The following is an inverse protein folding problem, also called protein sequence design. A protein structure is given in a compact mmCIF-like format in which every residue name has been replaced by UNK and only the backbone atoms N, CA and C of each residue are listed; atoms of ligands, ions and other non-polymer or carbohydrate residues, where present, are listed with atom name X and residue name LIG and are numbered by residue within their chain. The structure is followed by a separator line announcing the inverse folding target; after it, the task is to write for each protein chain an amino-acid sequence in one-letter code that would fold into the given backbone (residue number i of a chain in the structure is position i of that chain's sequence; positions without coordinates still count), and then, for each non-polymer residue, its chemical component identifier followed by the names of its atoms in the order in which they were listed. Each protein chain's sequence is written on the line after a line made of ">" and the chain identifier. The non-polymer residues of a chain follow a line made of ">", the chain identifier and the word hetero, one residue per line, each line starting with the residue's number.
data_IF_135381106755
#
_entry.id   IF_135381106755
#
_cell.length_a   1.000
_cell.length_b   1.000
_cell.length_c   1.000
_cell.angle_alpha   90.00
_cell.angle_beta   90.00
_cell.angle_gamma   90.00
#
_symmetry.space_group_name_H-M   'P 1'
#
loop_
_entity.id
_entity.type
_entity.pdbx_description
1 polymer ?
#
# COMPACT_ATOMS: atom_id res chain seq x y z
N UNK A 1 -5.26 -10.90 -80.99
CA UNK A 1 -5.70 -11.77 -79.48
C UNK A 1 -5.21 -12.71 -78.77
N UNK A 2 -3.88 -13.28 -79.18
CA UNK A 2 -2.78 -14.54 -78.70
C UNK A 2 -2.41 -14.28 -77.40
N UNK A 3 -1.60 -12.55 -77.03
CA UNK A 3 -0.89 -11.77 -76.16
C UNK A 3 -1.77 -11.77 -74.80
N UNK A 4 -3.04 -12.25 -74.78
CA UNK A 4 -3.57 -11.96 -73.45
C UNK A 4 -4.17 -13.63 -72.67
N UNK A 5 -3.67 -14.35 -72.95
CA UNK A 5 -4.08 -15.66 -72.87
C UNK A 5 -2.71 -16.08 -72.83
N UNK A 6 -1.34 -15.89 -73.13
CA UNK A 6 0.05 -15.91 -72.58
C UNK A 6 -0.08 -15.35 -71.08
N UNK A 7 0.11 -13.91 -71.12
CA UNK A 7 0.19 -13.57 -69.83
C UNK A 7 -1.05 -14.11 -68.57
N UNK A 8 -1.94 -14.20 -68.84
CA UNK A 8 -3.08 -15.07 -67.52
C UNK A 8 -2.49 -16.20 -67.47
N UNK A 9 -1.84 -17.16 -68.08
CA UNK A 9 -1.39 -18.48 -67.94
C UNK A 9 0.06 -18.12 -67.18
N UNK A 10 0.79 -17.44 -67.71
CA UNK A 10 2.23 -16.90 -67.22
C UNK A 10 1.82 -16.09 -65.62
N UNK A 11 1.45 -15.45 -65.03
CA UNK A 11 0.66 -14.91 -63.76
C UNK A 11 -0.27 -15.85 -63.44
N UNK A 12 -0.66 -17.44 -63.57
CA UNK A 12 -1.33 -18.14 -62.46
C UNK A 12 -0.61 -19.12 -62.65
N UNK A 13 1.10 -19.57 -63.15
CA UNK A 13 2.29 -20.45 -62.73
C UNK A 13 3.07 -19.50 -61.59
N UNK A 14 3.19 -18.11 -61.80
CA UNK A 14 3.84 -17.38 -61.13
C UNK A 14 3.16 -17.45 -59.46
N UNK A 15 1.06 -17.40 -59.84
CA UNK A 15 0.92 -17.68 -58.64
C UNK A 15 1.19 -19.14 -57.62
N UNK A 16 1.22 -20.16 -58.37
CA UNK A 16 1.17 -21.54 -58.00
C UNK A 16 2.69 -22.05 -57.57
N UNK A 17 4.06 -21.05 -58.23
CA UNK A 17 5.16 -21.45 -57.80
C UNK A 17 5.43 -20.96 -56.50
N UNK A 18 4.40 -19.34 -56.33
CA UNK A 18 4.68 -18.61 -55.10
C UNK A 18 4.36 -19.21 -53.94
N UNK A 19 3.50 -19.99 -54.42
CA UNK A 19 2.63 -20.73 -52.99
C UNK A 19 3.18 -22.31 -52.52
N UNK A 20 3.62 -22.66 -53.70
CA UNK A 20 4.28 -24.13 -53.69
C UNK A 20 5.91 -23.54 -52.54
N UNK A 21 6.50 -22.70 -53.56
CA UNK A 21 7.73 -21.83 -51.91
C UNK A 21 7.39 -21.04 -50.76
N UNK A 22 6.14 -20.91 -50.36
CA UNK A 22 5.96 -20.85 -49.15
C UNK A 22 5.61 -21.77 -48.24
N UNK A 23 4.91 -22.72 -49.53
CA UNK A 23 4.74 -24.05 -48.44
C UNK A 23 5.75 -24.89 -47.95
N UNK A 24 7.18 -24.95 -48.98
CA UNK A 24 8.38 -25.60 -48.59
C UNK A 24 9.05 -24.69 -47.49
N UNK A 25 9.07 -23.28 -47.68
CA UNK A 25 9.20 -22.55 -46.35
C UNK A 25 9.03 -22.99 -44.80
N UNK A 26 7.03 -22.71 -44.97
CA UNK A 26 6.52 -23.52 -43.41
C UNK A 26 7.47 -25.24 -43.54
N UNK A 27 7.00 -25.82 -44.44
CA UNK A 27 7.74 -27.05 -44.00
C UNK A 27 9.17 -27.26 -43.01
N UNK A 28 9.94 -26.21 -43.79
CA UNK A 28 10.94 -26.22 -43.32
C UNK A 28 11.53 -25.91 -42.22
N UNK A 29 10.66 -25.20 -41.35
CA UNK A 29 10.78 -24.57 -40.33
C UNK A 29 10.30 -25.21 -38.95
N UNK A 30 11.12 -24.88 -37.47
CA UNK A 30 10.29 -25.42 -36.64
C UNK A 30 9.26 -25.11 -36.22
N UNK A 31 8.24 -25.88 -35.48
CA UNK A 31 7.33 -25.73 -34.50
C UNK A 31 7.23 -24.20 -34.12
N UNK A 32 8.12 -23.71 -33.20
CA UNK A 32 8.17 -22.43 -32.50
C UNK A 32 8.01 -21.68 -33.82
N UNK A 33 9.15 -21.53 -34.86
CA UNK A 33 9.29 -20.51 -35.82
C UNK A 33 8.02 -20.53 -36.87
N UNK A 34 7.22 -21.50 -37.27
CA UNK A 34 6.18 -21.95 -37.56
C UNK A 34 5.37 -20.58 -37.02
N UNK A 35 4.88 -21.20 -35.68
CA UNK A 35 3.84 -20.39 -34.90
C UNK A 35 4.39 -19.05 -34.86
N UNK A 36 5.34 -18.36 -34.65
CA UNK A 36 5.55 -16.76 -34.67
C UNK A 36 5.58 -16.32 -36.15
N UNK A 37 5.93 -17.20 -37.93
CA UNK A 37 5.28 -16.95 -38.68
C UNK A 37 3.93 -16.43 -38.62
N UNK A 38 3.21 -17.73 -38.65
CA UNK A 38 1.33 -17.42 -38.80
C UNK A 38 1.13 -16.88 -38.14
N UNK A 39 1.28 -16.19 -36.59
CA UNK A 39 0.83 -15.04 -35.94
C UNK A 39 1.41 -13.82 -36.53
N UNK A 40 2.29 -13.60 -37.39
CA UNK A 40 2.92 -12.57 -37.76
C UNK A 40 2.07 -12.26 -39.15
N UNK A 41 1.67 -13.33 -40.45
CA UNK A 41 1.15 -13.24 -41.26
C UNK A 41 -0.48 -12.50 -41.02
N UNK A 42 -0.88 -13.60 -39.84
CA UNK A 42 -2.49 -13.40 -39.59
C UNK A 42 -2.24 -11.99 -38.50
N UNK A 43 -1.77 -11.26 -38.25
CA UNK A 43 -1.63 -9.51 -37.81
C UNK A 43 -1.35 -8.98 -39.08
N UNK A 44 -0.84 -9.04 -40.26
CA UNK A 44 -0.51 -8.65 -41.23
C UNK A 44 -1.82 -8.66 -42.44
N UNK A 45 -1.95 -9.93 -42.46
CA UNK A 45 -3.04 -10.04 -42.87
C UNK A 45 -4.86 -9.66 -43.03
N UNK A 46 -4.78 -9.75 -41.32
CA UNK A 46 -6.54 -9.68 -41.01
C UNK A 46 -6.35 -8.28 -39.89
N UNK A 47 -5.02 -7.92 -39.53
CA UNK A 47 -5.16 -6.57 -38.40
C UNK A 47 -5.10 -5.33 -39.24
N UNK A 48 -4.92 -5.25 -39.83
CA UNK A 48 -5.51 -3.76 -40.82
C UNK A 48 -6.63 -2.83 -40.16
N UNK A 49 -7.21 -3.34 -38.92
CA UNK A 49 -8.55 -2.39 -39.11
C UNK A 49 -8.24 -2.30 -37.25
N UNK A 50 -7.07 -2.20 -36.74
CA UNK A 50 -7.04 -2.15 -35.46
C UNK A 50 -5.67 -1.74 -34.32
N UNK A 51 -5.56 -0.61 -35.42
CA UNK A 51 -4.88 0.30 -34.08
C UNK A 51 -6.04 0.61 -32.98
N UNK A 52 -6.54 -0.07 -32.74
CA UNK A 52 -6.94 0.09 -31.09
C UNK A 52 -5.92 -0.42 -30.67
N UNK A 53 -4.88 0.79 -29.53
CA UNK A 53 -4.47 0.51 -28.75
C UNK A 53 -5.42 -0.27 -27.35
N UNK A 54 -5.24 -1.88 -27.88
CA UNK A 54 -6.29 -2.65 -26.07
C UNK A 54 -4.81 -3.02 -25.40
N UNK A 55 -3.94 -2.18 -25.48
CA UNK A 55 -3.57 -1.69 -23.83
C UNK A 55 -4.49 -1.28 -23.11
N UNK A 56 -5.90 -2.23 -22.96
CA UNK A 56 -6.73 -2.44 -21.67
C UNK A 56 -5.56 -3.03 -20.76
N UNK A 57 -5.41 -2.24 -19.60
CA UNK A 57 -4.11 -2.73 -18.53
C UNK A 57 -4.86 -4.24 -18.12
N UNK A 58 -3.94 -4.98 -19.15
CA UNK A 58 -4.07 -6.47 -18.61
C UNK A 58 -3.59 -6.79 -17.12
N UNK A 59 -4.66 -6.76 -16.47
CA UNK A 59 -4.75 -7.21 -15.11
C UNK A 59 -4.01 -7.99 -14.97
N UNK A 60 -2.45 -8.12 -13.97
CA UNK A 60 -1.84 -9.00 -13.79
C UNK A 60 -2.23 -10.03 -12.48
N UNK A 61 -1.84 -10.89 -12.49
CA UNK A 61 -2.28 -11.60 -11.31
C UNK A 61 -1.67 -11.07 -10.12
N UNK A 62 -0.88 -10.44 -10.12
CA UNK A 62 0.15 -9.40 -9.34
C UNK A 62 -1.17 -8.02 -8.71
N UNK A 63 -1.66 -7.71 -9.81
CA UNK A 63 -2.85 -6.62 -9.51
C UNK A 63 -3.85 -6.90 -8.85
N UNK A 64 -4.08 -8.17 -9.33
CA UNK A 64 -5.57 -8.77 -8.85
C UNK A 64 -5.46 -9.19 -7.32
N UNK A 65 -3.90 -9.96 -7.04
CA UNK A 65 -3.46 -9.99 -5.53
C UNK A 65 -3.69 -8.60 -5.24
N UNK A 66 -2.88 -7.92 -5.08
CA UNK A 66 -2.97 -6.26 -4.72
C UNK A 66 -3.95 -5.49 -4.49
N UNK A 67 -4.98 -5.67 -5.32
CA UNK A 67 -6.55 -5.09 -5.09
C UNK A 67 -7.40 -6.17 -4.25
N UNK A 68 -7.12 -7.22 -3.94
CA UNK A 68 -8.11 -8.53 -3.21
C UNK A 68 -7.22 -8.62 -1.96
N UNK A 69 -6.03 -8.17 -1.36
CA UNK A 69 -5.66 -8.42 -0.20
C UNK A 69 -6.49 -8.10 0.88
N UNK A 70 -6.72 -8.81 1.75
CA UNK A 70 -7.07 -8.32 2.74
C UNK A 70 -6.56 -8.94 4.05
N UNK A 71 -6.35 -7.99 4.98
CA UNK A 71 -5.03 -8.27 6.17
C UNK A 71 -6.03 -9.41 7.35
N UNK A 72 -7.70 -9.13 7.24
CA UNK A 72 -8.18 -10.40 8.06
C UNK A 72 -8.91 -10.46 6.93
N UNK A 73 -9.71 -12.15 6.32
CA UNK A 73 -10.24 -12.66 5.91
C UNK A 73 -11.92 -13.15 6.63
N UNK A 74 -12.76 -11.42 6.14
CA UNK A 74 -14.11 -12.21 6.54
C UNK A 74 -14.76 -12.75 6.06
N UNK A 75 -15.64 -13.96 6.77
CA UNK A 75 -16.75 -14.70 6.23
C UNK A 75 -17.77 -14.08 5.13
N UNK A 76 -18.21 -13.00 4.76
CA UNK A 76 -19.09 -12.59 4.03
C UNK A 76 -18.20 -12.54 2.55
N UNK A 77 -16.47 -12.38 3.01
CA UNK A 77 -15.87 -12.14 1.56
C UNK A 77 -14.93 -13.96 0.59
N UNK A 78 -15.85 -14.94 1.62
CA UNK A 78 -15.43 -16.33 1.38
C UNK A 78 -16.69 -16.58 0.31
N UNK A 79 -17.96 -16.16 -0.07
CA UNK A 79 -18.97 -16.19 -0.61
C UNK A 79 -19.19 -15.47 -2.02
N UNK A 80 -18.29 -15.01 -2.84
CA UNK A 80 -18.37 -14.88 -4.01
C UNK A 80 -17.12 -15.25 -4.65
N UNK A 81 -17.53 -16.63 -5.56
CA UNK A 81 -16.27 -17.32 -5.98
C UNK A 81 -15.80 -16.88 -7.30
N UNK A 82 -15.56 -15.54 -7.72
CA UNK A 82 -14.56 -15.11 -8.22
C UNK A 82 -13.32 -16.01 -8.86
N UNK A 83 -12.80 -15.85 -10.42
CA UNK A 83 -11.07 -16.73 -10.26
C UNK A 83 -10.60 -15.89 -9.40
N UNK A 84 -10.33 -14.53 -9.03
CA UNK A 84 -9.61 -13.55 -8.30
C UNK A 84 -9.83 -13.87 -7.21
N UNK A 85 -10.94 -13.84 -6.14
CA UNK A 85 -10.88 -14.10 -4.85
C UNK A 85 -10.42 -15.62 -4.51
N UNK A 86 -10.40 -16.35 -5.66
CA UNK A 86 -10.07 -17.83 -5.63
C UNK A 86 -8.35 -17.76 -5.29
N UNK A 87 -7.93 -16.62 -6.39
CA UNK A 87 -6.35 -16.88 -6.21
C UNK A 87 -6.02 -16.31 -4.49
N UNK A 88 -6.64 -15.15 -4.30
CA UNK A 88 -6.50 -14.38 -3.17
C UNK A 88 -6.45 -15.24 -2.03
N UNK A 89 -7.33 -16.37 -1.93
CA UNK A 89 -7.64 -17.03 -0.85
C UNK A 89 -6.67 -17.94 -0.77
N UNK A 90 -6.11 -18.92 -1.71
CA UNK A 90 -5.35 -19.54 -2.03
C UNK A 90 -3.62 -19.07 -1.26
N UNK A 91 -3.64 -17.46 -1.50
CA UNK A 91 -2.60 -17.16 -1.33
C UNK A 91 -2.27 -16.58 -0.12
N UNK A 92 -3.83 -16.53 0.76
CA UNK A 92 -3.66 -16.07 2.15
C UNK A 92 -3.46 -17.24 2.79
N UNK A 93 -4.10 -18.35 2.55
CA UNK A 93 -3.84 -19.65 3.54
C UNK A 93 -2.93 -20.02 3.28
N UNK A 94 -1.84 -20.01 2.48
CA UNK A 94 -0.27 -20.29 2.32
C UNK A 94 0.52 -19.35 3.27
N UNK A 95 0.16 -17.92 3.54
CA UNK A 95 0.70 -17.16 4.90
C UNK A 95 0.16 -18.04 6.10
N UNK A 96 1.58 -17.26 6.90
CA UNK A 96 1.47 -17.61 8.45
C UNK A 96 0.84 -16.86 9.60
N UNK A 97 -0.24 -17.07 10.24
CA UNK A 97 -0.81 -15.90 10.97
C UNK A 97 -0.42 -15.71 12.33
N UNK A 98 0.62 -16.59 12.92
CA UNK A 98 0.54 -16.75 14.36
C UNK A 98 1.15 -15.21 14.85
N UNK A 99 2.09 -14.51 14.41
CA UNK A 99 2.94 -13.82 14.40
C UNK A 99 3.33 -12.74 12.80
N UNK A 100 3.08 -11.91 12.76
CA UNK A 100 2.88 -10.61 12.04
C UNK A 100 4.38 -9.87 12.18
N UNK A 101 4.79 -9.94 10.79
CA UNK A 101 5.86 -9.49 10.77
C UNK A 101 6.20 -8.07 10.54
N UNK A 102 6.87 -7.25 10.87
CA UNK A 102 7.01 -5.61 10.95
C UNK A 102 7.69 -5.22 9.76
N UNK A 103 7.29 -4.62 9.34
CA UNK A 103 7.90 -3.94 8.02
C UNK A 103 7.59 -2.31 8.56
N UNK A 104 8.94 -1.40 7.52
CA UNK A 104 8.95 0.07 8.40
C UNK A 104 7.59 0.96 9.09
N UNK A 105 6.37 0.28 7.56
CA UNK A 105 5.68 1.26 7.52
C UNK A 105 4.11 0.33 7.88
N UNK A 106 4.19 -0.75 8.35
CA UNK A 106 3.25 -1.83 8.93
C UNK A 106 3.49 -2.86 9.01
N UNK A 107 2.66 -3.39 9.03
CA UNK A 107 2.43 -4.93 9.37
C UNK A 107 1.89 -5.80 8.19
N UNK A 108 2.86 -7.40 8.42
CA UNK A 108 2.20 -8.32 7.65
C UNK A 108 2.42 -9.90 7.69
N UNK A 109 1.47 -10.59 7.28
CA UNK A 109 1.43 -11.67 7.48
C UNK A 109 2.86 -12.44 7.18
N UNK A 110 3.76 -13.55 7.48
CA UNK A 110 4.78 -14.22 7.29
C UNK A 110 4.53 -14.69 5.96
N UNK A 111 6.00 -15.32 4.88
CA UNK A 111 5.88 -16.20 4.29
C UNK A 111 6.34 -17.99 4.98
N UNK A 112 6.19 -18.58 4.17
CA UNK A 112 6.72 -19.72 4.66
C UNK A 112 9.13 -19.77 4.96
N UNK A 113 9.52 -19.10 3.72
CA UNK A 113 10.50 -18.85 3.72
C UNK A 113 11.53 -18.18 5.06
N UNK A 114 10.71 -17.00 5.50
CA UNK A 114 11.02 -16.12 6.60
C UNK A 114 10.39 -16.98 7.77
N UNK A 115 9.77 -17.52 7.75
CA UNK A 115 9.06 -18.95 9.05
C UNK A 115 10.24 -19.70 9.20
N UNK A 116 10.64 -20.60 8.26
CA UNK A 116 11.81 -21.47 8.09
C UNK A 116 13.30 -20.59 8.61
N UNK A 117 13.26 -19.40 8.34
CA UNK A 117 14.46 -18.51 9.03
C UNK A 117 14.24 -18.33 10.06
N UNK A 118 13.06 -18.25 10.81
CA UNK A 118 13.12 -18.00 12.46
C UNK A 118 12.73 -16.39 12.59
N UNK A 119 12.64 -15.94 11.79
CA UNK A 119 11.73 -14.09 11.54
C UNK A 119 10.59 -14.49 12.51
N UNK A 120 10.73 -13.27 13.49
CA UNK A 120 9.37 -13.43 14.50
C UNK A 120 9.17 -14.22 15.79
N UNK A 121 10.39 -15.08 15.22
CA UNK A 121 10.30 -16.26 16.33
C UNK A 121 11.46 -16.72 17.43
N UNK A 122 12.71 -16.64 16.82
CA UNK A 122 13.80 -17.25 16.94
C UNK A 122 14.75 -15.55 16.72
N UNK A 123 14.55 -14.65 15.76
CA UNK A 123 14.97 -13.58 15.14
C UNK A 123 14.04 -12.24 15.91
N UNK A 124 14.21 -11.18 15.68
CA UNK A 124 13.44 -9.82 15.59
C UNK A 124 12.27 -10.20 14.70
N UNK A 125 11.28 -9.57 15.00
CA UNK A 125 10.20 -9.73 13.55
C UNK A 125 10.01 -8.40 12.82
N UNK A 126 11.02 -7.53 12.69
CA UNK A 126 11.71 -6.30 12.57
C UNK A 126 12.61 -6.71 11.42
N UNK A 127 11.69 -6.36 9.85
CA UNK A 127 12.53 -7.13 8.17
C UNK A 127 13.80 -6.38 8.45
N UNK A 128 14.50 -5.14 9.27
CA UNK A 128 15.59 -4.60 8.94
C UNK A 128 16.50 -5.09 10.17
N UNK A 129 16.24 -5.97 11.07
CA UNK A 129 16.68 -6.23 12.75
C UNK A 129 16.75 -7.94 12.21
N UNK A 130 18.26 -8.66 12.73
CA UNK A 130 18.48 -9.64 12.42
C UNK A 130 18.77 -10.30 13.91
N UNK A 131 18.68 -9.39 15.20
CA UNK A 131 19.35 -9.23 16.84
C UNK A 131 18.08 -10.23 17.13
N UNK A 132 18.91 -11.16 17.71
CA UNK A 132 18.40 -12.37 18.46
C UNK A 132 18.16 -12.81 19.64
N UNK A 133 18.98 -11.99 20.54
CA UNK A 133 19.07 -11.80 21.55
C UNK A 133 17.78 -10.70 22.53
N UNK A 134 17.23 -10.96 23.61
CA UNK A 134 16.59 -10.13 24.49
C UNK A 134 14.81 -9.79 23.51
N UNK A 135 14.57 -11.32 22.89
CA UNK A 135 13.37 -11.41 22.33
C UNK A 135 11.82 -11.33 23.48
N UNK A 136 11.06 -10.37 23.15
CA UNK A 136 10.08 -10.33 23.88
C UNK A 136 8.87 -10.06 23.10
N UNK A 137 7.18 -11.03 23.19
CA UNK A 137 6.06 -10.97 22.52
C UNK A 137 5.45 -9.56 23.39
N UNK A 138 4.95 -8.75 22.59
CA UNK A 138 4.28 -7.41 22.53
C UNK A 138 3.32 -7.32 21.92
N UNK A 139 2.08 -7.19 22.01
CA UNK A 139 0.91 -7.24 21.57
C UNK A 139 0.44 -5.50 21.40
N UNK A 140 0.37 -5.28 20.15
CA UNK A 140 -0.10 -3.80 19.43
C UNK A 140 -1.62 -4.00 18.84
N UNK A 141 -1.96 -3.25 19.17
CA UNK A 141 -3.38 -2.54 18.48
C UNK A 141 -2.70 -2.39 17.30
N UNK A 142 -2.96 -2.72 16.12
CA UNK A 142 -2.80 -2.48 14.93
C UNK A 142 -4.04 -2.05 13.74
N UNK A 143 -4.03 -0.53 13.64
CA UNK A 143 -5.29 0.28 12.92
C UNK A 143 -4.57 0.39 11.37
N UNK A 144 -5.47 0.19 10.89
CA UNK A 144 -5.11 -0.53 9.07
C UNK A 144 -6.68 -0.20 8.55
N UNK A 145 -6.75 0.71 7.01
CA UNK A 145 -7.53 0.88 6.15
C UNK A 145 -7.72 0.01 5.42
N UNK A 146 -9.22 -0.73 5.02
CA UNK A 146 -9.47 -1.92 3.98
C UNK A 146 -10.71 -1.60 3.11
N UNK A 147 -11.01 -1.56 2.15
CA UNK A 147 -12.22 -1.53 1.54
C UNK A 147 -12.94 -0.29 2.15
N UNK A 148 -12.08 1.13 2.17
CA UNK A 148 -12.71 2.26 2.93
C UNK A 148 -12.72 2.33 4.15
N UNK A 149 -12.79 1.47 4.40
CA UNK A 149 -13.20 1.21 6.73
C UNK A 149 -11.89 1.40 6.95
N UNK A 150 -12.00 1.88 8.49
CA UNK A 150 -10.94 1.80 9.41
C UNK A 150 -11.48 0.70 10.37
N UNK A 151 -10.34 -0.44 10.06
CA UNK A 151 -10.06 -1.58 10.90
C UNK A 151 -9.10 -1.11 12.07
N UNK A 152 -9.51 -2.28 13.42
CA UNK A 152 -8.49 -2.24 14.22
C UNK A 152 -8.05 -4.15 14.37
N UNK A 153 -7.26 -4.43 14.81
CA UNK A 153 -6.85 -5.73 15.16
C UNK A 153 -5.56 -5.99 16.44
N UNK A 154 -5.84 -6.74 17.17
CA UNK A 154 -4.99 -7.28 18.27
C UNK A 154 -4.28 -7.77 17.86
N UNK A 155 -2.64 -7.81 17.82
CA UNK A 155 -2.01 -8.67 17.18
C UNK A 155 -0.27 -8.68 18.00
N UNK A 156 0.15 -10.10 18.00
CA UNK A 156 0.89 -9.79 18.97
C UNK A 156 2.27 -10.36 18.10
N UNK A 157 3.30 -9.52 18.24
CA UNK A 157 4.79 -9.99 17.58
C UNK A 157 5.62 -10.00 18.68
N UNK A 158 6.65 -10.82 17.97
CA UNK A 158 8.35 -10.82 18.77
C UNK A 158 9.20 -10.12 18.43
N UNK A 159 9.83 -8.94 19.14
CA UNK A 159 10.66 -8.36 18.90
C UNK A 159 11.89 -8.12 20.13
N UNK A 160 12.90 -7.21 19.48
CA UNK A 160 13.86 -7.24 20.53
C UNK A 160 13.30 -5.54 21.43
N UNK A 161 14.02 -5.61 22.43
CA UNK A 161 13.96 -4.33 23.22
C UNK A 161 13.75 -3.08 22.39
N UNK A 162 14.49 -3.00 21.55
CA UNK A 162 15.28 -1.65 20.61
C UNK A 162 14.08 -1.32 20.00
N UNK A 163 13.43 -2.61 19.06
CA UNK A 163 12.36 -2.43 18.53
C UNK A 163 11.30 -2.24 18.93
N UNK A 164 10.70 -3.08 20.23
CA UNK A 164 9.74 -2.53 20.48
C UNK A 164 9.64 -1.31 21.56
N UNK A 165 10.52 -0.76 21.56
CA UNK A 165 10.41 1.02 22.22
C UNK A 165 10.10 1.48 21.11
N UNK A 166 10.70 1.50 19.61
CA UNK A 166 9.87 1.96 18.61
C UNK A 166 8.20 2.22 17.76
N UNK A 167 8.00 0.44 18.68
CA UNK A 167 7.02 0.17 18.46
C UNK A 167 5.84 1.25 19.26
N UNK A 168 6.14 1.68 20.52
CA UNK A 168 5.40 2.15 21.57
C UNK A 168 5.71 3.57 21.26
N UNK A 169 6.96 4.38 20.58
CA UNK A 169 7.23 5.57 21.01
C UNK A 169 6.35 6.64 20.45
N UNK A 170 5.23 6.00 19.84
CA UNK A 170 4.45 7.46 19.18
C UNK A 170 2.98 7.42 20.20
N UNK A 171 2.75 6.35 20.90
CA UNK A 171 1.61 5.89 21.84
C UNK A 171 2.05 6.77 22.95
N UNK A 172 3.48 6.55 23.25
CA UNK A 172 3.78 7.11 24.57
C UNK A 172 4.03 8.74 24.73
N UNK A 173 4.84 9.18 23.50
CA UNK A 173 4.56 10.30 23.08
C UNK A 173 3.05 11.38 22.94
N UNK A 174 2.07 10.72 22.47
CA UNK A 174 0.71 11.09 22.65
C UNK A 174 0.16 11.15 24.02
N UNK A 175 0.97 10.01 24.90
CA UNK A 175 0.44 10.03 26.13
C UNK A 175 0.92 11.22 26.70
N UNK A 176 2.36 11.33 26.83
CA UNK A 176 2.78 12.61 27.45
C UNK A 176 2.53 13.90 27.08
N UNK A 177 2.57 14.11 25.89
CA UNK A 177 1.84 15.50 25.59
C UNK A 177 0.02 15.52 26.02
N UNK A 178 -0.51 14.78 26.09
CA UNK A 178 -1.95 14.75 26.57
C UNK A 178 -1.63 15.29 28.07
N UNK A 179 -0.74 14.26 29.39
CA UNK A 179 -0.14 14.28 30.43
C UNK A 179 0.09 16.06 30.74
N UNK A 180 0.88 16.59 29.55
CA UNK A 180 1.75 18.01 29.27
C UNK A 180 0.01 18.88 29.31
N UNK A 181 -0.41 18.86 28.77
CA UNK A 181 -2.02 19.33 28.47
C UNK A 181 -2.89 19.60 29.96
N UNK A 182 -2.77 18.47 30.34
CA UNK A 182 -3.51 18.06 31.78
C UNK A 182 -3.22 18.95 32.74
N UNK A 183 -1.86 18.51 33.12
CA UNK A 183 -1.16 19.58 34.21
C UNK A 183 -1.10 20.97 33.74
N UNK A 184 -1.36 21.62 32.45
CA UNK A 184 -1.27 22.86 31.88
C UNK A 184 -2.74 23.48 32.57
N UNK A 185 -3.48 22.81 31.76
CA UNK A 185 -4.58 22.70 31.99
C UNK A 185 -5.04 23.08 33.75
N UNK A 186 -4.56 22.57 34.50
CA UNK A 186 -5.12 22.36 36.41
C UNK A 186 -4.13 23.49 36.53
N UNK A 187 -2.75 23.80 36.44
CA UNK A 187 -2.03 25.68 36.56
C UNK A 187 -3.41 26.50 36.30
N UNK A 188 -3.54 26.39 35.10
CA UNK A 188 -4.61 27.47 34.51
C UNK A 188 -5.60 27.86 35.32
N UNK A 189 -6.23 26.62 35.57
CA UNK A 189 -7.58 27.05 36.65
C UNK A 189 -7.08 26.50 38.14
N UNK A 190 -5.98 26.90 38.49
CA UNK A 190 -5.55 26.97 39.98
C UNK A 190 -5.21 28.92 39.77
N UNK A 191 -4.67 29.08 39.09
CA UNK A 191 -4.12 30.69 38.67
C UNK A 191 -5.40 31.89 38.44
N UNK A 192 -6.58 30.87 37.55
CA UNK A 192 -8.00 31.43 37.57
C UNK A 192 -8.93 31.70 38.84
N UNK A 193 -8.71 30.70 39.77
CA UNK A 193 -9.49 30.31 40.92
C UNK A 193 -8.19 31.26 41.93
N UNK A 194 -7.17 31.60 41.86
CA UNK A 194 -6.29 32.07 42.87
C UNK A 194 -6.85 33.88 43.09
N UNK A 195 -7.31 34.11 41.31
CA UNK A 195 -7.08 35.63 41.03
C UNK A 195 -9.11 35.78 41.59
N UNK A 196 -9.89 34.68 41.35
CA UNK A 196 -11.15 35.33 41.80
C UNK A 196 -10.71 35.14 43.37
N UNK A 197 -10.51 34.40 44.46
CA UNK A 197 -10.36 34.47 45.80
C UNK A 197 -9.87 36.07 45.92
N UNK A 198 -8.82 36.46 44.73
CA UNK A 198 -8.52 37.99 45.21
C UNK A 198 -9.47 38.79 44.73
N UNK A 199 -9.60 38.77 44.13
CA UNK A 199 -11.12 39.56 43.87
C UNK A 199 -12.61 39.79 44.92
N UNK A 200 -12.89 38.69 45.47
CA UNK A 200 -13.05 38.42 46.63
C UNK A 200 -12.99 38.77 47.92
N UNK A 201 -11.56 39.05 48.14
CA UNK A 201 -11.11 39.56 48.93
C UNK A 201 -11.18 41.06 49.31
N UNK A 202 -10.89 41.69 48.03
CA UNK A 202 -10.74 43.55 47.86
C UNK A 202 -12.11 43.90 48.03
N UNK A 203 -13.29 43.13 48.08
CA UNK A 203 -14.59 43.84 48.33
C UNK A 203 -14.84 44.68 49.25
N UNK A 204 -13.79 44.89 50.22
CA UNK A 204 -14.60 45.78 51.30
C UNK A 204 -13.75 46.78 51.59
N UNK A 205 -13.14 47.75 50.58
CA UNK A 205 -12.88 49.05 51.90
C UNK A 205 -13.46 50.35 50.37
N UNK A 206 -14.20 51.83 51.64
CA UNK A 206 -14.25 52.30 50.29
C UNK A 206 -13.56 53.69 50.13
N UNK A 207 -14.25 54.36 49.10
CA UNK A 207 -14.31 55.72 48.65
C UNK A 207 -13.13 56.07 47.45
N UNK A 208 -13.59 57.10 46.62
CA UNK A 208 -13.67 57.61 45.94
C UNK A 208 -12.14 58.34 44.72
N UNK A 209 -12.61 58.53 43.96
CA UNK A 209 -12.20 59.54 43.02
C UNK A 209 -10.63 59.43 42.10
N UNK A 210 -11.00 58.93 40.53
CA UNK A 210 -9.71 60.28 39.77
C UNK A 210 -9.36 59.35 38.27
N UNK A 211 -9.79 59.56 37.07
CA UNK A 211 -8.94 59.81 35.67
C UNK A 211 -8.76 58.23 35.10
N UNK A 212 -9.75 58.97 33.94
CA UNK A 212 -9.43 57.84 32.77
C UNK A 212 -8.37 58.78 31.68
N UNK A 213 -7.22 57.65 31.60
CA UNK A 213 -5.78 57.46 30.35
C UNK A 213 -6.27 56.79 29.87
N UNK A 214 -6.91 57.18 28.42
CA UNK A 214 -6.43 56.33 26.71
C UNK A 214 -5.04 56.22 26.83
N UNK A 215 -4.43 55.00 26.19
CA UNK A 215 -3.68 55.23 24.76
C UNK A 215 -3.08 53.66 24.81
N UNK A 216 -4.08 52.91 23.30
CA UNK A 216 -3.21 52.81 22.17
C UNK A 216 -2.42 51.26 21.77
N UNK A 217 -3.11 50.55 21.87
CA UNK A 217 -3.04 49.23 20.34
C UNK A 217 -2.18 48.52 20.71
N UNK A 218 -2.02 47.53 20.46
CA UNK A 218 -0.87 46.56 20.64
C UNK A 218 -1.32 45.13 19.50
N UNK A 219 -1.35 45.16 18.31
CA UNK A 219 -2.14 43.99 17.61
C UNK A 219 -1.07 42.83 17.68
N UNK A 220 -1.51 41.78 17.53
CA UNK A 220 -0.52 40.43 17.01
C UNK A 220 -1.47 39.23 16.87
N UNK A 221 -1.64 39.52 15.93
CA UNK A 221 -1.84 38.33 14.15
C UNK A 221 -1.82 36.88 15.06
N UNK A 222 -2.95 36.23 14.66
CA UNK A 222 -3.12 34.65 14.78
C UNK A 222 -2.77 34.35 12.85
N UNK A 223 -1.97 33.66 12.88
CA UNK A 223 -2.05 32.86 11.61
C UNK A 223 -2.14 31.39 11.80
N UNK A 224 -3.11 30.69 11.61
CA UNK A 224 -3.42 29.29 12.15
C UNK A 224 -3.03 29.41 10.41
N UNK A 225 -1.69 28.34 10.40
CA UNK A 225 -1.18 27.92 9.26
C UNK A 225 -1.98 25.72 9.48
N UNK A 226 -2.52 25.60 8.91
CA UNK A 226 -3.23 24.15 8.49
C UNK A 226 -1.95 23.47 7.91
N UNK A 227 -1.18 22.82 8.14
CA UNK A 227 -0.30 21.84 7.68
C UNK A 227 -1.01 20.53 7.18
N UNK A 228 -1.97 20.37 5.80
CA UNK A 228 -2.14 19.33 5.47
C UNK A 228 -0.90 18.64 4.93
N UNK A 229 0.18 17.69 5.88
CA UNK A 229 0.62 16.64 5.08
C UNK A 229 0.21 15.63 4.79
N UNK A 230 0.45 16.07 2.66
CA UNK A 230 -0.01 14.93 1.92
C UNK A 230 0.67 13.77 2.38
N UNK A 231 0.39 12.21 2.45
CA UNK A 231 0.60 11.32 2.76
C UNK A 231 1.09 10.55 1.16
N UNK A 232 2.44 10.65 0.85
CA UNK A 232 2.78 10.24 -0.52
C UNK A 232 2.97 8.65 -0.54
N UNK A 233 2.02 7.82 -1.29
CA UNK A 233 1.87 6.76 -1.99
C UNK A 233 3.34 6.27 -2.29
N UNK A 234 3.97 5.78 -0.89
CA UNK A 234 4.81 5.07 -1.54
C UNK A 234 4.92 3.51 -1.70
N UNK A 235 4.69 3.44 -3.48
CA UNK A 235 4.46 2.90 -4.35
C UNK A 235 5.62 1.14 -4.25
N UNK A 236 6.78 1.75 -3.67
CA UNK A 236 8.25 1.37 -4.41
C UNK A 236 7.90 -0.07 -3.28
N UNK A 237 7.44 0.41 -1.78
CA UNK A 237 7.77 -0.98 -0.67
C UNK A 237 7.20 -2.00 -1.56
N UNK A 238 6.04 -1.62 -2.14
CA UNK A 238 5.25 -3.22 -2.53
C UNK A 238 5.96 -4.16 -3.19
N UNK A 239 6.97 -3.28 -4.38
CA UNK A 239 7.56 -4.35 -5.22
C UNK A 239 8.93 -5.04 -4.64
N UNK A 240 9.40 -4.54 -3.87
CA UNK A 240 10.17 -5.84 -2.96
C UNK A 240 9.59 -6.95 -1.93
N UNK A 241 8.40 -6.68 -2.21
CA UNK A 241 6.78 -7.40 -1.53
C UNK A 241 7.07 -8.81 -2.01
N UNK A 242 7.36 -8.68 -3.61
CA UNK A 242 6.66 -9.80 -4.45
C UNK A 242 8.30 -10.44 -5.17
N UNK A 243 8.97 -9.49 -5.12
CA UNK A 243 10.16 -10.08 -5.64
C UNK A 243 10.88 -11.36 -4.98
N UNK A 244 10.52 -11.71 -3.60
CA UNK A 244 11.29 -12.19 -3.10
C UNK A 244 9.86 -14.06 -3.26
N UNK A 245 9.14 -13.91 -4.01
CA UNK A 245 7.85 -14.41 -4.23
C UNK A 245 7.46 -15.37 -5.44
N UNK A 246 8.03 -15.27 -6.51
CA UNK A 246 8.10 -15.86 -7.64
C UNK A 246 9.18 -16.45 -8.19
N UNK A 247 9.83 -17.90 -8.35
CA UNK A 247 10.92 -18.39 -8.38
C UNK A 247 11.13 -17.49 -10.53
#
# INVERSE_FOLDING_TARGET
>A
MASSLGRLKASIFDKEERKMQYQSHIRGLNAYDRHKKFMKDYVQFYGHDKNVDNSVPIKTDKDTLREGYRFILSEEDDMDSTWEKRLVKRYYDKLFKDYPFWWCIGLRWRTEKEVISGKGQFICGNRICDEKNGLGSYEVNFSYFEAGEQKQALVKLVACKRCAEKLAYKRQKEKEKEKEKELSGEKEMDLKERDKRKREHDGSEDTSDDEPTEKYSGRRKDRKRSSTRKMSNNDEGFEEFLEGMFP
#
